data_IF_985972234243
#
_entry.id   IF_985972234243
#
_cell.length_a   1.000
_cell.length_b   1.000
_cell.length_c   1.000
_cell.angle_alpha   90.00
_cell.angle_beta   90.00
_cell.angle_gamma   90.00
#
_symmetry.space_group_name_H-M   'P 1'
#
loop_
_entity.id
_entity.type
_entity.pdbx_description
1 polymer ?
#
# COMPACT_ATOMS: atom_id res chain seq x y z
N UNK A 1 3.27 44.63 -7.22
CA UNK A 1 3.69 43.96 -6.29
C UNK A 1 3.56 42.66 -6.52
N UNK A 2 4.92 42.15 -6.72
CA UNK A 2 5.22 40.66 -6.61
C UNK A 2 4.52 39.64 -5.47
N UNK A 3 3.56 39.18 -5.97
CA UNK A 3 2.83 38.12 -5.21
C UNK A 3 3.83 36.93 -5.34
N UNK A 4 4.13 36.95 -3.65
CA UNK A 4 5.20 35.57 -3.15
C UNK A 4 5.09 34.13 -3.46
N UNK A 5 5.78 33.97 -4.41
CA UNK A 5 6.36 32.56 -5.29
C UNK A 5 6.08 31.28 -3.62
N UNK A 6 4.98 31.29 -2.90
CA UNK A 6 5.18 29.96 -1.86
C UNK A 6 5.22 28.94 -2.46
N UNK A 7 6.40 28.65 -3.44
CA UNK A 7 6.56 27.19 -3.75
C UNK A 7 6.01 26.39 -2.33
N UNK A 8 5.30 26.17 -2.19
CA UNK A 8 4.43 24.90 -1.10
C UNK A 8 5.64 23.37 -1.44
N UNK A 9 6.56 23.58 -0.59
CA UNK A 9 7.14 22.68 -0.47
C UNK A 9 5.96 21.20 -0.27
N UNK A 10 6.12 20.39 -1.27
CA UNK A 10 4.29 19.52 -0.83
C UNK A 10 5.21 18.82 0.57
N UNK A 11 4.57 18.64 1.47
CA UNK A 11 5.16 18.15 2.87
C UNK A 11 4.97 16.72 2.45
N UNK A 12 5.98 15.68 3.25
CA UNK A 12 6.82 14.69 2.86
C UNK A 12 5.17 13.87 3.19
N UNK A 13 4.36 14.42 4.18
CA UNK A 13 2.86 13.45 4.62
C UNK A 13 2.02 13.68 2.79
N UNK A 14 2.19 15.04 2.53
CA UNK A 14 1.01 15.39 1.15
C UNK A 14 1.91 14.41 -0.09
N UNK A 15 3.15 13.93 -0.38
CA UNK A 15 3.84 12.76 -0.86
C UNK A 15 3.28 11.80 -0.75
N UNK A 16 3.24 10.94 0.19
CA UNK A 16 3.04 9.69 0.54
C UNK A 16 2.00 9.84 0.90
N UNK A 17 0.64 10.63 0.60
CA UNK A 17 -0.64 10.82 0.47
C UNK A 17 -1.00 10.65 -1.01
N UNK A 18 -0.04 11.33 -1.64
CA UNK A 18 -0.46 11.56 -3.29
C UNK A 18 -0.28 10.08 -3.60
N UNK A 19 1.03 9.44 -3.38
CA UNK A 19 1.68 8.16 -3.49
C UNK A 19 0.45 6.99 -3.37
N UNK A 20 -0.34 7.41 -2.13
CA UNK A 20 -1.01 6.64 -1.67
C UNK A 20 -2.59 6.33 -2.87
N UNK A 21 -2.86 7.34 -2.71
CA UNK A 21 -3.89 7.45 -3.85
C UNK A 21 -3.73 7.09 -5.12
N UNK A 22 -2.96 7.75 -5.60
CA UNK A 22 -2.50 7.14 -7.19
C UNK A 22 -2.32 5.42 -7.07
N UNK A 23 -1.47 4.88 -6.21
CA UNK A 23 -1.91 3.36 -5.78
C UNK A 23 -3.28 2.44 -5.55
N UNK A 24 -4.03 2.78 -4.76
CA UNK A 24 -5.47 2.15 -4.59
C UNK A 24 -6.10 2.84 -6.32
N UNK A 25 -5.96 3.93 -6.57
CA UNK A 25 -6.79 3.92 -8.35
C UNK A 25 -6.01 2.99 -9.20
N UNK A 26 -4.74 2.66 -9.14
CA UNK A 26 -4.30 1.68 -10.07
C UNK A 26 -4.47 0.34 -9.40
N UNK A 27 -5.95 -0.10 -8.70
CA UNK A 27 -5.75 -1.55 -7.60
C UNK A 27 -5.00 -2.08 -7.20
N UNK A 28 -3.71 -0.85 -6.83
CA UNK A 28 -3.09 -1.59 -5.53
C UNK A 28 -3.42 -1.18 -4.14
N UNK A 29 -3.16 -1.74 -3.02
CA UNK A 29 -3.84 -1.73 -1.62
C UNK A 29 -3.24 -1.79 -0.59
N UNK A 30 -3.51 -0.86 -0.01
CA UNK A 30 -2.69 -0.47 1.76
C UNK A 30 -2.81 -1.61 2.52
N UNK A 31 -2.63 -2.24 3.68
CA UNK A 31 -2.25 -2.77 4.54
C UNK A 31 -1.36 -2.92 5.76
N UNK A 32 -1.80 -2.12 6.74
CA UNK A 32 -1.73 -0.52 8.40
C UNK A 32 0.20 -0.32 6.88
N UNK A 33 1.29 -0.77 7.35
CA UNK A 33 2.57 0.21 6.92
C UNK A 33 2.59 -0.82 5.16
N UNK A 34 2.58 -1.47 4.48
CA UNK A 34 2.42 -2.25 3.29
C UNK A 34 1.57 -1.88 2.44
N UNK A 35 2.61 -1.28 1.58
CA UNK A 35 1.51 -1.35 0.19
C UNK A 35 2.02 -2.09 -1.16
N UNK A 36 0.59 -2.51 -1.50
CA UNK A 36 1.03 -3.70 -2.33
C UNK A 36 0.18 -3.12 -3.99
N UNK A 37 1.47 -3.24 -4.70
CA UNK A 37 1.39 -3.41 -5.75
C UNK A 37 0.13 -3.90 -6.56
N UNK A 38 -0.70 -3.65 -7.80
CA UNK A 38 -2.41 -4.10 -7.96
C UNK A 38 -2.03 -5.60 -7.85
N UNK A 39 -0.54 -6.41 -9.05
CA UNK A 39 -0.26 -8.01 -9.12
C UNK A 39 -0.93 -8.66 -7.79
N UNK A 40 0.36 -7.58 -6.88
CA UNK A 40 0.12 -8.57 -4.88
C UNK A 40 -1.15 -8.38 -4.74
N UNK A 41 -2.03 -7.40 -5.06
CA UNK A 41 -3.14 -7.06 -4.47
C UNK A 41 -3.73 -8.18 -5.39
N UNK A 42 -4.25 -8.63 -6.34
CA UNK A 42 -4.98 -9.10 -6.96
C UNK A 42 -4.61 -11.05 -6.55
N UNK A 43 -2.91 -10.93 -6.44
CA UNK A 43 -3.03 -12.68 -5.76
C UNK A 43 -3.31 -12.80 -4.85
N UNK A 44 -3.55 -11.60 -3.60
CA UNK A 44 -4.07 -11.52 -2.07
C UNK A 44 -5.15 -12.08 -2.11
N UNK A 45 -5.79 -11.08 -3.25
CA UNK A 45 -7.41 -11.61 -2.96
C UNK A 45 -7.65 -12.92 -3.47
N UNK A 46 -7.21 -13.61 -4.20
CA UNK A 46 -7.24 -14.57 -4.92
C UNK A 46 -6.99 -15.84 -3.84
N UNK A 47 -6.00 -15.25 -2.83
CA UNK A 47 -5.89 -16.30 -1.94
C UNK A 47 -7.14 -16.24 -0.46
N UNK A 48 -7.19 -15.02 -0.60
CA UNK A 48 -8.63 -14.51 0.20
C UNK A 48 -9.97 -15.46 0.01
N UNK A 49 -10.44 -15.57 -1.28
CA UNK A 49 -10.91 -16.46 -1.65
C UNK A 49 -10.83 -17.63 -1.67
N UNK A 50 -10.01 -18.39 -2.07
CA UNK A 50 -9.58 -19.96 -1.48
C UNK A 50 -9.63 -20.57 -0.48
N UNK A 51 -8.98 -19.66 0.56
CA UNK A 51 -8.74 -20.05 1.84
C UNK A 51 -9.37 -19.35 2.59
N UNK A 52 -10.59 -18.64 2.21
CA UNK A 52 -11.25 -18.00 3.46
C UNK A 52 -10.81 -16.82 4.88
N UNK A 53 -9.50 -17.15 4.39
CA UNK A 53 -8.13 -16.45 5.68
C UNK A 53 -8.58 -14.57 5.22
N UNK A 54 -8.37 -14.23 6.06
CA UNK A 54 -8.18 -12.73 6.06
C UNK A 54 -6.41 -12.12 5.82
N UNK A 55 -6.62 -11.41 4.44
CA UNK A 55 -5.64 -10.70 3.97
C UNK A 55 -4.29 -10.71 4.88
N UNK A 56 -4.21 -10.17 6.02
CA UNK A 56 -3.67 -9.79 7.29
C UNK A 56 -3.21 -11.33 8.07
N UNK A 57 -3.90 -12.20 7.72
CA UNK A 57 -3.36 -13.69 8.54
C UNK A 57 -2.56 -14.53 7.46
N UNK A 58 -3.16 -14.40 6.16
CA UNK A 58 -2.42 -14.41 5.34
C UNK A 58 -0.39 -14.09 5.02
N UNK A 59 -0.22 -12.84 4.93
CA UNK A 59 0.66 -12.12 4.88
C UNK A 59 1.04 -12.45 6.73
N UNK A 60 0.80 -12.24 7.43
CA UNK A 60 1.76 -12.52 8.65
C UNK A 60 2.03 -13.84 9.02
N UNK A 61 1.52 -15.30 8.22
CA UNK A 61 2.04 -16.61 8.00
C UNK A 61 3.13 -16.31 7.02
N UNK A 62 2.85 -16.08 5.81
CA UNK A 62 4.26 -15.63 4.88
C UNK A 62 5.36 -14.75 5.69
N UNK A 63 4.95 -14.07 6.08
CA UNK A 63 6.21 -13.24 7.00
C UNK A 63 6.76 -14.26 8.33
N UNK A 64 5.90 -14.49 9.02
CA UNK A 64 6.93 -15.61 10.14
C UNK A 64 7.70 -16.77 9.46
N UNK A 65 6.94 -17.54 7.87
CA UNK A 65 7.85 -18.49 7.57
C UNK A 65 8.98 -17.95 7.20
N UNK A 66 9.19 -16.71 7.04
CA UNK A 66 10.46 -16.21 5.87
C UNK A 66 11.64 -15.60 6.81
N UNK A 67 11.18 -15.18 8.66
CA UNK A 67 11.69 -14.62 9.63
C UNK A 67 12.57 -16.06 10.48
N UNK A 68 12.66 -17.27 9.63
CA UNK A 68 13.32 -18.60 10.05
C UNK A 68 14.46 -18.84 9.56
N UNK A 69 15.00 -18.05 8.96
CA UNK A 69 16.60 -17.94 8.52
C UNK A 69 17.76 -17.28 9.46
#
# INVERSE_FOLDING_TARGET
MPEGVERKMASVADRVQKHNESLKAQGGRIIHKLRLKPEAAAALACLEAEDGRSATQIINELLIKNTGC
#
